data_IF_382769148129
#
_entry.id   IF_382769148129
#
_cell.length_a   1.000
_cell.length_b   1.000
_cell.length_c   1.000
_cell.angle_alpha   90.00
_cell.angle_beta   90.00
_cell.angle_gamma   90.00
#
_symmetry.space_group_name_H-M   'P 1'
#
loop_
_entity.id
_entity.type
_entity.pdbx_description
1 polymer ?
#
# COMPACT_ATOMS: atom_id res chain seq x y z
N UNK A 1 16.48 1.42 12.77
CA UNK A 1 16.40 0.08 12.69
C UNK A 1 15.00 -0.82 13.19
N UNK A 2 14.67 -0.21 14.79
CA UNK A 2 13.86 -1.14 15.31
C UNK A 2 12.67 -0.97 14.85
N UNK A 3 12.26 0.22 14.28
CA UNK A 3 10.59 0.30 13.65
C UNK A 3 10.11 -1.16 12.35
N UNK A 4 11.07 -1.23 11.42
CA UNK A 4 11.50 -2.65 10.59
C UNK A 4 10.72 -3.60 11.20
N UNK A 5 11.01 -4.15 12.36
CA UNK A 5 11.10 -5.30 12.58
C UNK A 5 9.39 -5.20 13.40
N UNK A 6 8.86 -4.34 14.14
CA UNK A 6 7.61 -4.21 14.78
C UNK A 6 6.05 -3.68 13.82
N UNK A 7 6.36 -2.84 13.32
CA UNK A 7 5.73 -2.00 12.11
C UNK A 7 6.23 -1.37 10.84
N UNK A 8 6.14 -2.91 10.14
CA UNK A 8 7.28 -2.78 8.60
C UNK A 8 6.08 -1.61 8.08
N UNK A 9 4.59 -2.04 7.74
CA UNK A 9 4.29 -0.68 6.96
C UNK A 9 4.37 0.77 7.35
N UNK A 10 4.38 0.84 8.42
CA UNK A 10 4.34 2.30 9.16
C UNK A 10 5.65 2.77 8.88
N UNK A 11 6.94 1.94 8.84
CA UNK A 11 8.15 2.22 8.58
C UNK A 11 8.11 2.90 7.05
N UNK A 12 7.62 2.02 6.37
CA UNK A 12 7.69 2.56 5.08
C UNK A 12 6.95 3.93 4.63
N UNK A 13 5.74 3.55 5.32
CA UNK A 13 4.88 5.11 5.62
C UNK A 13 5.65 6.43 5.76
N UNK A 14 6.66 6.56 6.63
CA UNK A 14 7.36 7.11 7.12
C UNK A 14 8.59 7.47 6.02
N UNK A 15 9.26 6.43 5.41
CA UNK A 15 10.13 6.61 4.46
C UNK A 15 9.70 7.10 3.38
N UNK A 16 8.71 7.10 2.75
CA UNK A 16 8.08 7.32 1.86
C UNK A 16 7.80 8.78 2.08
N UNK A 17 7.13 9.23 2.67
CA UNK A 17 6.92 10.36 3.42
C UNK A 17 8.21 11.56 3.12
N UNK A 18 9.20 10.72 3.81
CA UNK A 18 10.53 11.81 4.19
C UNK A 18 11.00 11.90 2.58
N UNK A 19 11.05 10.83 1.77
CA UNK A 19 11.79 10.98 0.41
C UNK A 19 10.43 11.87 -0.62
N UNK A 20 9.49 12.23 0.01
CA UNK A 20 8.43 13.18 -1.05
C UNK A 20 8.98 14.78 -0.43
N UNK A 21 9.07 14.55 0.58
CA UNK A 21 9.47 15.62 1.30
C UNK A 21 10.70 16.57 1.06
N UNK A 22 11.88 16.07 0.65
CA UNK A 22 12.92 16.33 0.80
C UNK A 22 12.95 17.48 -0.25
N UNK A 23 13.96 18.57 -0.10
CA UNK A 23 14.25 19.47 -0.56
C UNK A 23 14.53 18.90 -2.38
N UNK A 24 15.64 18.21 -2.24
CA UNK A 24 16.09 17.00 -3.52
C UNK A 24 15.45 16.09 -3.27
N UNK A 25 14.08 15.62 -4.48
CA UNK A 25 13.99 14.40 -4.03
C UNK A 25 14.57 13.44 -5.06
N UNK A 26 15.31 12.36 -4.46
CA UNK A 26 15.47 10.98 -5.20
C UNK A 26 14.07 10.24 -5.88
N UNK A 27 13.77 10.29 -6.62
CA UNK A 27 12.64 9.87 -7.33
C UNK A 27 12.26 8.25 -7.48
N UNK A 28 13.84 8.06 -7.78
CA UNK A 28 14.15 6.53 -8.19
C UNK A 28 13.66 5.78 -6.35
N UNK A 29 14.35 6.15 -5.18
CA UNK A 29 13.80 6.23 -3.82
C UNK A 29 12.68 5.82 -3.91
N UNK A 30 11.30 6.69 -4.10
CA UNK A 30 9.67 6.64 -3.87
C UNK A 30 9.32 5.55 -5.08
N UNK A 31 10.05 5.43 -6.03
CA UNK A 31 9.34 4.64 -7.09
C UNK A 31 10.01 2.80 -6.85
N UNK A 32 11.21 2.77 -6.11
CA UNK A 32 11.76 1.71 -5.68
C UNK A 32 10.57 0.81 -4.51
N UNK A 33 10.29 1.89 -3.69
CA UNK A 33 9.80 1.35 -2.62
C UNK A 33 8.14 1.47 -3.11
N UNK A 34 7.19 2.64 -3.87
CA UNK A 34 6.34 1.81 -4.32
C UNK A 34 6.05 0.38 -5.53
N UNK A 35 6.84 0.15 -6.15
CA UNK A 35 6.89 -1.15 -6.93
C UNK A 35 7.26 -2.24 -6.06
N UNK A 36 8.76 -2.14 -5.23
CA UNK A 36 8.46 -3.53 -4.51
C UNK A 36 7.51 -3.80 -3.32
N UNK A 37 6.92 -2.75 -2.90
CA UNK A 37 5.82 -3.27 -1.69
C UNK A 37 4.72 -3.14 -2.32
N UNK A 38 4.21 -2.86 -3.62
CA UNK A 38 2.72 -2.96 -4.39
C UNK A 38 2.50 -4.82 -4.26
N UNK A 39 3.33 -5.12 -4.59
CA UNK A 39 2.84 -6.89 -4.08
C UNK A 39 2.94 -7.31 -2.77
N UNK A 40 3.26 -6.77 -1.79
CA UNK A 40 3.51 -7.42 -0.34
C UNK A 40 2.34 -6.68 0.36
N UNK A 41 2.26 -5.14 0.78
CA UNK A 41 1.60 -4.54 1.56
C UNK A 41 1.63 -2.82 1.42
N UNK A 42 1.51 -2.41 0.02
CA UNK A 42 1.56 -1.09 -0.30
C UNK A 42 0.23 -0.84 -0.07
N UNK A 43 -1.33 -1.14 -0.03
CA UNK A 43 -2.14 -1.05 0.41
C UNK A 43 -2.25 -0.74 1.73
N UNK A 44 -1.81 -1.01 2.41
CA UNK A 44 -1.45 -1.33 4.06
C UNK A 44 -0.91 -0.07 4.64
N UNK A 45 0.28 0.10 3.37
CA UNK A 45 0.73 1.64 3.70
C UNK A 45 0.44 2.70 3.56
N UNK A 46 -0.53 2.81 2.69
CA UNK A 46 -1.35 3.73 2.36
C UNK A 46 -2.68 4.11 2.67
N UNK A 47 -3.15 3.15 3.56
CA UNK A 47 -3.91 3.54 4.55
C UNK A 47 -3.34 4.14 5.78
N UNK A 48 -1.69 3.49 6.41
CA UNK A 48 -1.40 3.39 7.36
C UNK A 48 -0.49 4.99 7.38
N UNK A 49 -0.81 5.29 5.94
CA UNK A 49 -0.11 6.75 5.35
C UNK A 49 -1.08 7.73 5.98
N UNK A 50 -2.07 7.98 5.35
CA UNK A 50 -3.32 8.18 5.48
C UNK A 50 -3.17 8.60 6.92
N UNK A 51 -3.64 7.76 7.71
CA UNK A 51 -3.68 7.92 9.34
C UNK A 51 -2.79 8.99 9.87
N UNK A 52 -1.12 8.66 9.38
CA UNK A 52 -0.23 9.10 9.83
C UNK A 52 0.04 11.06 9.57
N UNK A 53 -0.18 11.04 8.15
CA UNK A 53 -0.06 12.28 7.63
C UNK A 53 -1.31 12.87 6.86
N UNK A 54 -2.18 12.52 7.33
CA UNK A 54 -3.78 13.25 6.95
C UNK A 54 -4.29 13.34 5.52
N UNK A 55 -3.69 12.42 4.64
CA UNK A 55 -3.50 12.71 2.76
C UNK A 55 -2.95 11.75 2.47
N UNK A 56 -3.88 11.10 1.54
CA UNK A 56 -3.61 9.62 0.83
C UNK A 56 -2.55 10.01 0.44
N UNK A 57 -1.36 8.89 0.36
CA UNK A 57 -0.14 8.72 -0.39
C UNK A 57 -0.42 8.78 -1.86
N UNK A 58 -1.67 8.46 -2.83
CA UNK A 58 -1.56 8.84 -3.88
C UNK A 58 -1.62 10.23 -3.77
N UNK A 59 -2.19 10.99 -3.61
CA UNK A 59 -2.32 12.35 -3.68
C UNK A 59 -1.19 12.88 -3.34
N UNK A 60 -0.46 12.51 -2.22
CA UNK A 60 0.93 13.18 -2.06
C UNK A 60 1.94 12.81 -3.25
N UNK A 61 2.11 11.80 -3.97
CA UNK A 61 2.93 11.17 -5.15
C UNK A 61 2.63 12.31 -5.52
N UNK A 62 1.25 12.28 -6.69
CA UNK A 62 0.63 13.24 -6.90
C UNK A 62 0.86 14.85 -7.21
N UNK A 63 1.23 15.16 -5.68
CA UNK A 63 1.89 16.72 -5.94
C UNK A 63 2.82 16.73 -6.23
N UNK A 64 4.00 15.62 -5.79
CA UNK A 64 5.08 15.72 -6.08
C UNK A 64 5.78 14.92 -7.80
N UNK A 65 4.86 14.74 -8.16
CA UNK A 65 5.15 14.26 -9.78
C UNK A 65 4.37 14.58 -10.48
N UNK A 66 4.36 15.29 -11.13
CA UNK A 66 3.12 15.99 -12.32
C UNK A 66 3.66 15.19 -13.83
N UNK A 67 4.65 14.43 -13.93
CA UNK A 67 5.31 14.21 -15.42
C UNK A 67 4.06 12.75 -15.83
N UNK A 68 3.93 12.39 -16.93
CA UNK A 68 3.27 11.19 -17.09
C UNK A 68 3.81 10.42 -16.81
N UNK A 69 5.03 9.96 -16.07
CA UNK A 69 5.66 8.62 -15.44
C UNK A 69 5.14 8.97 -13.89
N UNK A 70 4.82 9.58 -13.01
CA UNK A 70 3.77 9.56 -12.18
C UNK A 70 2.47 9.44 -12.17
N UNK A 71 2.14 9.73 -13.24
CA UNK A 71 0.32 8.62 -13.43
C UNK A 71 0.23 7.28 -13.87
N UNK A 72 2.04 6.51 -13.68
CA UNK A 72 2.53 4.91 -13.80
C UNK A 72 1.99 4.60 -12.43
N UNK A 73 3.22 4.91 -11.64
CA UNK A 73 3.36 5.07 -10.29
C UNK A 73 1.79 5.53 -8.68
N UNK A 74 0.93 6.27 -9.74
CA UNK A 74 -0.36 6.46 -9.31
C UNK A 74 -1.45 5.17 -9.42
N UNK A 75 -1.10 4.06 -10.47
CA UNK A 75 -2.09 2.98 -11.29
C UNK A 75 -1.74 1.95 -10.02
N UNK A 76 -0.57 2.05 -9.33
CA UNK A 76 -0.10 1.26 -8.39
C UNK A 76 -0.86 1.20 -7.27
N UNK A 77 -0.96 2.20 -6.94
CA UNK A 77 -1.73 3.22 -5.77
C UNK A 77 -3.31 2.94 -5.79
N UNK A 78 -4.15 3.39 -7.00
CA UNK A 78 -5.35 2.48 -7.53
C UNK A 78 -5.95 0.96 -7.06
N UNK A 79 -6.46 1.18 -6.15
CA UNK A 79 -7.17 -0.34 -5.81
C UNK A 79 -7.71 -0.96 -7.10
N UNK A 80 -7.30 -2.05 -7.31
CA UNK A 80 -7.71 -3.09 -8.41
C UNK A 80 -9.42 -3.21 -7.94
N UNK A 81 -10.25 -2.46 -8.27
CA UNK A 81 -11.52 -2.54 -8.70
C UNK A 81 -11.76 -4.14 -8.97
N UNK A 82 -12.08 -5.35 -8.39
CA UNK A 82 -12.33 -6.61 -8.43
C UNK A 82 -13.76 -5.99 -8.90
N UNK A 83 -14.35 -6.62 -10.32
CA UNK A 83 -15.56 -6.25 -10.62
C UNK A 83 -16.57 -7.50 -9.42
N UNK A 84 -17.33 -7.08 -8.34
CA UNK A 84 -18.32 -7.53 -7.72
C UNK A 84 -18.12 -8.84 -7.92
N UNK A 85 -18.49 -9.12 -9.05
CA UNK A 85 -18.44 -10.85 -9.85
C UNK A 85 -17.30 -12.08 -8.74
N UNK A 86 -16.24 -11.59 -8.32
CA UNK A 86 -15.58 -11.95 -7.58
C UNK A 86 -15.59 -11.66 -6.39
N UNK A 87 -16.25 -11.29 -5.72
CA UNK A 87 -15.88 -11.06 -4.52
C UNK A 87 -17.08 -11.92 -3.39
N UNK A 88 -17.83 -12.64 -4.16
CA UNK A 88 -18.70 -13.50 -3.96
C UNK A 88 -18.11 -14.80 -3.64
N UNK A 89 -17.31 -15.06 -4.22
CA UNK A 89 -16.69 -17.22 -4.57
C UNK A 89 -15.97 -17.54 -3.60
N UNK A 90 -15.31 -16.78 -2.42
CA UNK A 90 -14.19 -17.18 -2.02
C UNK A 90 -15.04 -17.35 -0.11
N UNK A 91 -15.91 -17.09 0.06
CA UNK A 91 -16.67 -17.74 1.48
C UNK A 91 -16.88 -18.74 1.77
N UNK A 92 -17.26 -19.65 0.60
CA UNK A 92 -17.78 -21.27 0.50
C UNK A 92 -16.61 -21.97 1.34
N UNK A 93 -15.80 -22.25 1.93
CA UNK A 93 -15.48 -23.87 2.71
C UNK A 93 -15.42 -23.37 4.58
N UNK A 94 -16.40 -24.05 5.12
CA UNK A 94 -17.02 -24.05 6.16
C UNK A 94 -15.75 -24.61 7.03
N UNK A 95 -15.14 -24.59 7.81
CA UNK A 95 -14.52 -25.56 8.78
C UNK A 95 -15.09 -27.05 9.06
N UNK A 96 -14.29 -27.94 8.64
CA UNK A 96 -14.94 -29.67 8.82
C UNK A 96 -15.13 -29.61 10.59
N UNK A 97 -16.27 -29.24 10.98
CA UNK A 97 -16.69 -29.94 12.39
C UNK A 97 -16.38 -31.44 12.57
N UNK A 98 -15.60 -31.86 13.54
CA UNK A 98 -14.92 -33.52 13.70
C UNK A 98 -16.72 -34.02 14.21
N UNK A 99 -16.69 -35.36 13.52
CA UNK A 99 -17.64 -36.40 13.44
C UNK A 99 -17.27 -37.26 15.27
N UNK A 100 -18.25 -36.55 15.92
CA UNK A 100 -18.35 -37.31 17.64
C UNK A 100 -19.25 -36.08 18.14
N UNK A 101 -20.82 -36.55 18.41
CA UNK A 101 -21.22 -37.72 19.31
C UNK A 101 -22.89 -38.51 18.19
N UNK A 102 -22.82 -39.47 18.46
CA UNK A 102 -24.26 -39.70 18.87
C UNK A 102 -23.77 -41.32 19.48
#
# INVERSE_FOLDING_TARGET
MYNYSINKPMYFATLIHDELHKELVDSLSVQRFLIFRSEIDLHTIDKLYKVIYGIDLSEDVKQKYHSEYGNTLLKLLKKREIPDIFQHSISIIPPLVPLIEV
#
